data_IF_935035659533
#
_entry.id   IF_935035659533
#
_cell.length_a   1.000
_cell.length_b   1.000
_cell.length_c   1.000
_cell.angle_alpha   90.00
_cell.angle_beta   90.00
_cell.angle_gamma   90.00
#
_symmetry.space_group_name_H-M   'P 1'
#
loop_
_entity.id
_entity.type
_entity.pdbx_description
1 polymer ?
#
# COMPACT_ATOMS: atom_id res chain seq x y z
N UNK A 1 32.80 -25.81 9.63
CA UNK A 1 31.38 -24.91 9.29
C UNK A 1 30.37 -25.19 9.42
N UNK A 2 29.66 -24.93 11.34
CA UNK A 2 28.14 -25.50 11.21
C UNK A 2 27.76 -24.32 10.60
N UNK A 3 26.11 -24.63 9.61
CA UNK A 3 25.20 -23.49 9.23
C UNK A 3 24.24 -23.79 10.51
N UNK A 4 24.19 -22.72 11.20
CA UNK A 4 23.57 -22.21 12.23
C UNK A 4 21.68 -21.79 11.69
N UNK A 5 21.36 -21.75 10.85
CA UNK A 5 19.92 -22.07 9.77
C UNK A 5 19.43 -23.53 10.57
N UNK A 6 18.57 -23.34 11.52
CA UNK A 6 17.81 -24.51 12.03
C UNK A 6 16.49 -24.35 11.08
N UNK A 7 16.13 -25.58 10.51
CA UNK A 7 15.02 -25.43 9.63
C UNK A 7 13.93 -24.83 10.54
N UNK A 8 13.61 -24.90 11.78
CA UNK A 8 12.82 -23.84 12.14
C UNK A 8 12.64 -22.66 12.31
N UNK A 9 13.68 -21.85 11.73
CA UNK A 9 13.88 -19.99 11.69
C UNK A 9 13.06 -20.25 10.02
N UNK A 10 12.80 -21.21 9.18
CA UNK A 10 12.52 -20.59 7.97
C UNK A 10 11.17 -20.79 7.79
N UNK A 11 10.57 -21.77 8.72
CA UNK A 11 8.80 -21.81 8.98
C UNK A 11 8.26 -20.66 9.87
N UNK A 12 8.91 -20.32 10.73
CA UNK A 12 8.72 -19.05 11.82
C UNK A 12 9.10 -17.99 10.72
N UNK A 13 9.64 -17.50 10.20
CA UNK A 13 9.80 -16.71 9.29
C UNK A 13 8.71 -16.40 7.69
N UNK A 14 8.90 -17.68 7.21
CA UNK A 14 7.42 -18.10 6.17
C UNK A 14 6.10 -18.04 6.89
N UNK A 15 5.86 -18.11 8.22
CA UNK A 15 4.62 -17.78 9.11
C UNK A 15 4.59 -16.06 9.42
N UNK A 16 6.08 -15.75 9.86
CA UNK A 16 5.61 -14.09 10.01
C UNK A 16 5.47 -13.85 9.09
N UNK A 17 6.22 -13.59 7.82
CA UNK A 17 5.65 -13.22 6.42
C UNK A 17 4.06 -13.58 6.20
N UNK A 18 3.51 -14.53 6.23
CA UNK A 18 2.19 -14.95 5.90
C UNK A 18 1.22 -13.90 6.99
N UNK A 19 1.53 -13.96 8.03
CA UNK A 19 0.93 -13.37 9.37
C UNK A 19 0.26 -12.11 8.77
N UNK A 20 1.51 -11.38 7.90
CA UNK A 20 2.06 -9.90 7.87
C UNK A 20 1.57 -10.07 6.27
N UNK A 21 0.93 -9.96 5.30
CA UNK A 21 0.92 -9.98 4.18
C UNK A 21 -0.44 -11.03 3.97
N UNK A 22 -1.53 -11.70 4.69
CA UNK A 22 -2.24 -12.73 4.92
C UNK A 22 -3.59 -11.99 6.13
N UNK A 23 -2.94 -11.94 7.36
CA UNK A 23 -3.51 -11.82 8.31
C UNK A 23 -4.02 -10.00 8.49
N UNK A 24 -2.76 -9.26 8.15
CA UNK A 24 -2.99 -7.70 8.42
C UNK A 24 -3.09 -6.80 7.29
N UNK A 25 -3.66 -7.18 6.29
CA UNK A 25 -3.56 -6.41 4.93
C UNK A 25 -2.13 -5.36 4.82
N UNK A 26 -1.28 -6.05 5.08
CA UNK A 26 -0.29 -4.41 5.12
C UNK A 26 -0.56 -3.47 5.23
N UNK A 27 -1.21 -2.55 5.97
CA UNK A 27 -1.63 -1.42 6.55
C UNK A 27 -0.41 -0.31 6.98
N UNK A 28 0.08 0.24 5.48
CA UNK A 28 1.06 1.36 5.45
C UNK A 28 0.26 2.76 5.97
N UNK A 29 0.74 3.04 7.02
CA UNK A 29 -0.12 4.37 7.66
C UNK A 29 1.30 5.66 7.26
N UNK A 30 0.93 6.29 6.01
CA UNK A 30 1.81 7.07 5.60
C UNK A 30 0.48 8.16 5.78
N UNK A 31 1.28 9.46 5.80
CA UNK A 31 0.93 10.96 6.45
C UNK A 31 0.35 11.06 4.74
N UNK A 32 -0.16 12.48 4.27
CA UNK A 32 -0.26 12.79 2.96
C UNK A 32 0.41 13.49 2.50
N UNK A 33 1.71 14.36 3.43
CA UNK A 33 2.54 15.08 2.92
C UNK A 33 3.86 13.67 2.39
N UNK A 34 3.67 12.66 3.25
CA UNK A 34 4.84 11.58 3.00
C UNK A 34 4.55 11.41 1.65
N UNK A 35 3.30 10.91 1.51
CA UNK A 35 2.84 10.57 -0.27
C UNK A 35 2.82 11.46 -1.09
N UNK A 36 3.17 12.51 -1.31
CA UNK A 36 3.52 14.18 -1.64
C UNK A 36 5.00 13.60 -1.89
N UNK A 37 5.62 13.70 -0.53
CA UNK A 37 6.83 13.77 -0.74
C UNK A 37 7.59 12.55 -1.68
N UNK A 38 7.04 11.69 -1.84
CA UNK A 38 7.59 9.60 -2.53
C UNK A 38 6.67 10.50 -3.63
N UNK A 39 6.06 10.90 -4.04
CA UNK A 39 5.12 11.06 -5.39
C UNK A 39 6.71 12.19 -6.30
N UNK A 40 6.42 12.81 -5.54
CA UNK A 40 7.38 14.51 -6.22
C UNK A 40 8.87 13.94 -6.58
N UNK A 41 9.69 12.58 -4.90
CA UNK A 41 10.31 11.76 -5.93
C UNK A 41 10.73 11.02 -6.50
N UNK A 42 9.65 10.52 -7.05
CA UNK A 42 9.55 9.65 -8.20
C UNK A 42 9.34 10.23 -9.45
N UNK A 43 9.37 11.13 -9.60
CA UNK A 43 9.38 12.08 -10.73
C UNK A 43 7.37 12.71 -10.93
N UNK A 44 6.51 12.52 -10.40
CA UNK A 44 5.47 12.94 -10.68
C UNK A 44 5.45 14.51 -10.54
N UNK A 45 4.64 15.02 -12.21
CA UNK A 45 4.26 16.40 -11.69
C UNK A 45 3.31 16.74 -10.83
N UNK A 46 2.26 16.33 -10.72
CA UNK A 46 1.37 16.36 -10.13
C UNK A 46 0.64 15.36 -9.15
N UNK A 47 0.24 15.54 -8.11
CA UNK A 47 -0.60 14.14 -6.74
C UNK A 47 -1.99 15.35 -6.58
N UNK A 48 -3.24 14.43 -6.69
CA UNK A 48 -4.58 15.05 -6.19
C UNK A 48 -5.02 13.93 -5.51
N UNK A 49 -5.35 14.12 -3.70
CA UNK A 49 -6.52 13.82 -3.23
C UNK A 49 -7.55 13.79 -3.40
N UNK A 50 -7.96 12.45 -3.33
CA UNK A 50 -9.45 12.44 -3.70
C UNK A 50 -10.34 11.70 -3.20
N UNK A 51 -11.48 11.44 -3.46
CA UNK A 51 -12.61 10.47 -1.95
C UNK A 51 -12.62 9.38 -2.85
N UNK A 52 -13.00 8.28 -2.21
CA UNK A 52 -13.10 6.99 -2.52
C UNK A 52 -14.36 7.04 -3.76
N UNK A 53 -13.93 6.12 -4.61
CA UNK A 53 -15.47 6.15 -6.07
C UNK A 53 -14.89 7.65 -6.43
N UNK A 54 -14.27 8.61 -6.81
CA UNK A 54 -14.40 9.58 -6.94
C UNK A 54 -12.71 9.77 -8.36
N UNK A 55 -12.56 10.27 -9.07
CA UNK A 55 -11.66 10.62 -10.32
C UNK A 55 -11.82 11.63 -11.02
N UNK A 56 -11.17 12.57 -11.78
CA UNK A 56 -10.78 13.62 -12.55
C UNK A 56 -10.98 12.71 -14.05
N UNK A 57 -11.07 11.42 -13.81
CA UNK A 57 -10.72 10.80 -15.22
C UNK A 57 -12.31 9.78 -15.37
N UNK A 58 -13.27 9.90 -16.35
CA UNK A 58 -14.19 9.24 -16.01
C UNK A 58 -14.40 7.14 -15.72
N UNK A 59 -13.02 7.14 -16.85
CA UNK A 59 -12.43 5.66 -17.07
C UNK A 59 -11.76 5.18 -15.77
N UNK A 60 -11.75 6.16 -14.67
CA UNK A 60 -11.47 5.33 -13.67
C UNK A 60 -12.18 5.58 -12.18
N UNK A 61 -13.42 5.69 -12.17
CA UNK A 61 -14.55 6.19 -11.29
C UNK A 61 -14.47 5.16 -11.04
N UNK A 62 -14.94 4.74 -9.51
CA UNK A 62 -15.74 3.03 -8.81
C UNK A 62 -15.17 1.90 -9.13
N UNK A 63 -13.65 1.82 -9.40
CA UNK A 63 -12.94 1.29 -9.36
C UNK A 63 -11.81 0.11 -8.00
N UNK A 64 -12.33 0.64 -6.94
CA UNK A 64 -11.68 0.54 -5.87
C UNK A 64 -12.52 -1.13 -5.68
N UNK A 65 -11.52 -2.16 -5.15
CA UNK A 65 -12.11 -2.97 -4.55
C UNK A 65 -11.77 -3.61 -3.37
N UNK A 66 -11.78 -2.96 -2.23
CA UNK A 66 -11.49 -2.88 -0.90
C UNK A 66 -12.66 -2.14 -0.37
N UNK A 67 -13.34 -2.34 -0.67
CA UNK A 67 -14.78 -1.13 0.27
C UNK A 67 -14.47 -1.50 1.41
N UNK A 68 -14.46 -2.07 2.18
CA UNK A 68 -14.17 -2.20 3.56
C UNK A 68 -13.24 -1.41 4.49
N UNK A 69 -12.18 -0.65 3.48
CA UNK A 69 -11.12 0.01 3.88
C UNK A 69 -11.65 1.38 3.55
N UNK A 70 -12.22 1.72 2.64
CA UNK A 70 -12.87 3.00 2.41
C UNK A 70 -12.43 4.28 3.39
N UNK A 71 -12.63 4.24 4.46
CA UNK A 71 -12.43 4.82 5.44
C UNK A 71 -11.10 5.05 6.19
N UNK A 72 -10.25 3.85 5.84
CA UNK A 72 -8.98 3.73 5.96
C UNK A 72 -7.88 4.46 5.17
N UNK A 73 -8.19 3.68 3.84
CA UNK A 73 -7.39 4.46 2.55
C UNK A 73 -7.39 5.57 2.42
N UNK A 74 -5.96 6.15 1.93
CA UNK A 74 -6.03 7.28 1.41
C UNK A 74 -5.90 6.91 -0.46
N UNK A 75 -7.26 7.96 -0.88
CA UNK A 75 -7.16 7.65 -2.46
C UNK A 75 -6.50 9.01 -3.31
N UNK A 76 -5.42 8.64 -3.92
CA UNK A 76 -4.42 9.94 -4.93
C UNK A 76 -4.45 9.91 -6.38
N UNK A 77 -4.62 10.70 -7.10
CA UNK A 77 -4.08 10.31 -8.29
C UNK A 77 -2.93 11.33 -8.62
N UNK A 78 -2.16 10.97 -9.48
CA UNK A 78 -0.71 10.70 -9.66
C UNK A 78 -0.48 11.19 -11.53
N UNK A 79 -0.26 12.05 -12.06
CA UNK A 79 0.04 12.50 -12.89
C UNK A 79 1.57 12.74 -13.33
N UNK A 80 2.40 12.44 -14.01
CA UNK A 80 3.49 12.03 -14.88
C UNK A 80 3.74 13.43 -16.01
#
# INVERSE_FOLDING_TARGET
MKRHFSTSAFSELAKGIEDAYRHYEHVHFYSREELELVARHLGFSRMQFVACRRSEHEALRNLETRAQQQDLNIYAELTK
#
